data_IF_524037306558
#
_entry.id   IF_524037306558
#
_cell.length_a   1.000
_cell.length_b   1.000
_cell.length_c   1.000
_cell.angle_alpha   90.00
_cell.angle_beta   90.00
_cell.angle_gamma   90.00
#
_symmetry.space_group_name_H-M   'P 1'
#
loop_
_entity.id
_entity.type
_entity.pdbx_description
1 polymer ?
#
# COMPACT_ATOMS: atom_id res chain seq x y z
N UNK A 1 -12.75 -11.14 2.98
CA UNK A 1 -11.53 -10.26 2.20
C UNK A 1 -11.37 -9.15 2.62
N UNK A 2 -10.30 -8.28 3.44
CA UNK A 2 -9.80 -7.11 3.87
C UNK A 2 -8.55 -6.31 2.70
N UNK A 3 -9.46 -5.24 2.36
CA UNK A 3 -8.05 -4.19 1.81
C UNK A 3 -8.00 -2.89 2.50
N UNK A 4 -6.29 -2.72 3.00
CA UNK A 4 -6.34 -1.89 3.58
C UNK A 4 -6.01 -0.07 2.55
N UNK A 5 -6.13 0.60 2.92
CA UNK A 5 -6.36 2.11 1.88
C UNK A 5 -5.52 2.74 2.71
N UNK A 6 -4.31 3.32 1.89
CA UNK A 6 -3.21 4.31 3.10
C UNK A 6 -3.40 5.82 2.97
N UNK A 7 -3.95 6.09 3.68
CA UNK A 7 -3.91 7.65 3.50
C UNK A 7 -2.69 8.36 3.72
N UNK A 8 -1.81 8.69 2.84
CA UNK A 8 -0.37 9.30 2.99
C UNK A 8 -0.39 11.22 2.73
N UNK A 9 -1.68 11.30 3.13
CA UNK A 9 -2.17 12.96 3.06
C UNK A 9 -2.27 13.64 4.34
N UNK A 10 -1.09 14.69 4.54
CA UNK A 10 -1.48 15.57 5.80
C UNK A 10 -2.66 16.11 6.24
N UNK A 11 -3.82 16.11 4.84
CA UNK A 11 -4.99 15.96 5.21
C UNK A 11 -5.83 15.14 5.66
N UNK A 12 -6.26 14.93 6.41
CA UNK A 12 -7.05 13.64 6.40
C UNK A 12 -8.02 13.41 5.88
N UNK A 13 -8.91 14.52 5.59
CA UNK A 13 -10.20 14.14 4.66
C UNK A 13 -10.11 15.23 3.21
N UNK A 14 -8.49 15.25 2.47
CA UNK A 14 -8.48 16.02 1.90
C UNK A 14 -8.33 14.83 0.20
N UNK A 15 -8.23 15.37 -1.08
CA UNK A 15 -8.36 15.02 -2.50
C UNK A 15 -7.75 13.25 -1.97
N UNK A 16 -6.49 12.90 -1.48
CA UNK A 16 -6.13 11.42 -1.52
C UNK A 16 -7.35 10.63 -0.66
N UNK A 17 -7.85 11.42 -0.03
CA UNK A 17 -8.93 10.41 0.76
C UNK A 17 -10.08 10.37 -0.23
N UNK A 18 -9.91 11.18 -1.20
CA UNK A 18 -12.01 11.15 -1.59
C UNK A 18 -11.54 10.06 -2.58
N UNK A 19 -10.30 9.93 -3.51
CA UNK A 19 -9.97 9.06 -4.39
C UNK A 19 -9.83 7.70 -3.80
N UNK A 20 -9.44 8.04 -2.31
CA UNK A 20 -9.76 6.24 -1.69
C UNK A 20 -11.08 5.53 -0.99
N UNK A 21 -11.50 7.15 -1.12
CA UNK A 21 -13.28 6.88 -0.56
C UNK A 21 -13.85 6.22 -2.00
N UNK A 22 -13.86 6.73 -2.92
CA UNK A 22 -14.35 5.61 -4.41
C UNK A 22 -13.97 4.40 -4.03
N UNK A 23 -12.70 4.53 -4.25
CA UNK A 23 -12.42 2.40 -4.34
C UNK A 23 -12.75 1.83 -2.92
N UNK A 24 -12.47 2.45 -2.31
CA UNK A 24 -13.62 1.70 -0.84
C UNK A 24 -15.12 1.54 -1.25
N UNK A 25 -15.64 2.48 -1.32
CA UNK A 25 -17.28 1.55 -2.29
C UNK A 25 -17.08 0.98 -2.86
N UNK A 26 -16.05 1.26 -4.23
CA UNK A 26 -16.56 0.44 -4.83
C UNK A 26 -16.10 -1.02 -4.40
N UNK A 27 -15.16 -1.35 -4.02
CA UNK A 27 -14.56 -2.43 -2.75
C UNK A 27 -15.66 -2.95 -2.38
N UNK A 28 -16.34 -2.49 -1.59
CA UNK A 28 -17.66 -2.65 -0.79
C UNK A 28 -19.07 -3.40 -1.62
N UNK A 29 -19.32 -2.74 -3.07
CA UNK A 29 -20.12 -3.20 -4.09
C UNK A 29 -19.52 -4.48 -4.24
N UNK A 30 -18.44 -4.70 -4.55
CA UNK A 30 -17.31 -5.67 -4.92
C UNK A 30 -17.71 -7.19 -3.73
N UNK A 31 -18.07 -6.56 -2.55
CA UNK A 31 -18.23 -7.84 -1.55
C UNK A 31 -16.69 -7.56 -0.69
N UNK A 32 -16.00 -6.69 -1.23
CA UNK A 32 -14.77 -6.74 -0.55
C UNK A 32 -14.51 -5.50 0.58
N UNK A 33 -14.19 -5.90 1.92
CA UNK A 33 -14.32 -4.86 3.47
C UNK A 33 -13.02 -4.06 3.05
N UNK A 34 -12.98 -3.12 3.43
CA UNK A 34 -12.35 -1.99 3.21
C UNK A 34 -12.06 -1.24 4.57
N UNK A 35 -10.75 -1.02 4.93
CA UNK A 35 -10.35 0.59 6.10
C UNK A 35 -9.20 1.18 5.39
N UNK A 36 -9.82 2.45 5.73
CA UNK A 36 -8.70 3.85 5.38
C UNK A 36 -7.78 4.01 6.59
N UNK A 37 -6.88 3.46 6.32
CA UNK A 37 -5.80 4.11 7.45
C UNK A 37 -5.08 5.31 7.31
N UNK A 38 -4.98 6.30 7.85
CA UNK A 38 -4.33 7.38 7.57
C UNK A 38 -3.09 7.38 8.63
N UNK A 39 -1.82 8.35 7.90
CA UNK A 39 -1.00 7.96 8.85
C UNK A 39 -0.69 8.71 9.54
N UNK A 40 -1.55 10.11 9.54
CA UNK A 40 -1.06 11.33 10.79
C UNK A 40 -0.57 12.67 9.32
N UNK A 41 -1.03 13.46 10.27
CA UNK A 41 0.04 15.24 9.79
C UNK A 41 1.17 15.48 10.92
N UNK A 42 1.68 14.57 11.51
CA UNK A 42 3.14 14.75 12.01
C UNK A 42 3.95 14.05 11.38
N UNK A 43 5.26 14.63 11.68
CA UNK A 43 6.55 14.09 10.94
C UNK A 43 6.94 12.34 11.10
N UNK A 44 6.81 12.05 10.48
CA UNK A 44 7.38 10.75 10.55
C UNK A 44 8.95 10.26 10.06
N UNK A 45 9.96 9.89 11.38
CA UNK A 45 11.03 9.74 10.89
C UNK A 45 11.31 8.58 9.91
N UNK A 46 12.42 9.03 9.14
CA UNK A 46 12.67 7.79 7.97
C UNK A 46 13.69 6.53 8.79
N UNK A 47 13.67 5.71 7.83
CA UNK A 47 14.79 4.24 8.39
C UNK A 47 15.99 5.04 8.11
N UNK A 48 16.81 4.98 9.78
CA UNK A 48 18.05 4.68 10.18
C UNK A 48 18.88 3.54 10.05
N UNK A 49 18.21 2.44 9.53
CA UNK A 49 19.41 1.20 9.39
C UNK A 49 19.82 1.01 10.76
N UNK A 50 18.88 0.69 12.23
CA UNK A 50 19.69 0.48 12.91
C UNK A 50 19.25 -1.23 13.49
N UNK A 51 18.97 -1.83 12.38
CA UNK A 51 18.81 -3.16 12.27
C UNK A 51 17.91 -3.71 13.61
N UNK A 52 16.90 -2.80 14.29
CA UNK A 52 16.72 -3.54 15.47
C UNK A 52 15.34 -4.41 15.45
N UNK A 53 14.91 -4.23 13.98
CA UNK A 53 13.38 -4.92 13.40
C UNK A 53 14.15 -6.37 13.60
N UNK A 54 15.32 -7.10 13.37
CA UNK A 54 15.75 -8.00 13.42
C UNK A 54 15.60 -9.08 14.46
N UNK A 55 15.68 -8.44 15.28
CA UNK A 55 15.72 -9.02 16.76
C UNK A 55 13.84 -8.60 17.23
N UNK A 56 13.45 -7.79 16.95
CA UNK A 56 11.92 -7.01 17.80
C UNK A 56 11.29 -7.54 16.76
N UNK A 57 10.96 -8.33 15.45
CA UNK A 57 10.35 -9.02 14.53
C UNK A 57 8.88 -7.37 14.58
N UNK A 58 9.56 -5.85 14.40
CA UNK A 58 9.13 -5.05 13.99
C UNK A 58 9.55 -3.83 14.27
N UNK A 59 9.60 -2.63 13.52
CA UNK A 59 10.28 -1.41 13.78
C UNK A 59 10.54 -1.02 15.28
N UNK A 60 11.78 -0.64 15.42
CA UNK A 60 11.91 0.06 16.86
C UNK A 60 11.83 0.85 17.24
N UNK A 61 11.18 1.79 16.67
CA UNK A 61 10.52 3.29 16.94
C UNK A 61 8.99 3.11 16.96
N UNK A 62 8.21 3.33 17.94
CA UNK A 62 7.15 3.07 18.18
C UNK A 62 6.00 4.20 18.59
N UNK A 63 6.74 5.26 18.26
CA UNK A 63 5.75 7.04 18.33
C UNK A 63 5.19 7.23 17.45
N UNK A 64 5.01 6.52 16.51
CA UNK A 64 4.29 7.30 14.75
C UNK A 64 3.28 5.58 14.40
N UNK A 65 2.31 5.91 13.47
CA UNK A 65 1.93 4.63 12.97
C UNK A 65 2.46 3.93 12.49
N UNK A 66 3.71 3.57 12.06
CA UNK A 66 4.32 2.32 11.10
C UNK A 66 4.33 0.97 12.20
N UNK A 67 4.27 0.62 13.63
CA UNK A 67 3.97 -0.60 13.73
C UNK A 67 2.33 -0.84 14.03
N UNK A 68 1.40 -0.10 14.44
CA UNK A 68 0.27 -0.54 14.20
C UNK A 68 -0.30 -0.72 12.97
N UNK A 69 0.49 0.48 12.25
CA UNK A 69 0.06 -0.63 10.76
C UNK A 69 0.34 -1.99 10.16
N UNK A 70 1.72 -2.14 10.40
CA UNK A 70 2.58 -4.13 10.69
C UNK A 70 1.22 -4.82 11.18
N UNK A 71 0.97 -4.24 12.36
CA UNK A 71 0.07 -5.28 12.91
C UNK A 71 -1.21 -5.60 12.33
N UNK A 72 -1.77 -4.34 11.62
CA UNK A 72 -3.20 -4.55 10.62
C UNK A 72 -2.66 -5.16 9.32
N UNK A 73 -1.90 -5.02 8.56
CA UNK A 73 -1.10 -5.40 7.75
C UNK A 73 -1.16 -6.83 7.28
N UNK A 74 -1.04 -7.74 8.90
CA UNK A 74 -0.89 -9.14 8.87
C UNK A 74 -2.25 -9.82 8.53
N UNK A 75 -3.25 -9.55 8.65
CA UNK A 75 -4.30 -9.74 8.57
C UNK A 75 -5.58 -9.05 7.72
N UNK A 76 -4.67 -8.40 6.73
CA UNK A 76 -5.21 -8.07 5.60
C UNK A 76 -4.56 -8.24 4.52
N UNK A 77 -5.79 -8.86 3.28
CA UNK A 77 -5.54 -9.45 2.13
C UNK A 77 -5.20 -8.78 0.49
N UNK A 78 -5.26 -7.14 0.52
CA UNK A 78 -4.68 -6.38 -0.48
C UNK A 78 -4.42 -5.08 0.09
N UNK A 79 -3.92 -4.20 -0.49
CA UNK A 79 -3.64 -2.58 -0.21
C UNK A 79 -3.56 -2.18 -0.83
N UNK A 80 -3.46 -0.73 -0.79
CA UNK A 80 -3.51 0.29 -1.80
C UNK A 80 -3.23 1.57 -1.06
N UNK A 81 -2.01 2.09 -1.29
CA UNK A 81 -1.39 3.28 -1.09
C UNK A 81 -1.50 4.59 -1.43
N UNK A 82 -1.90 5.48 -0.73
CA UNK A 82 -2.54 7.07 -1.61
C UNK A 82 -1.78 7.82 -0.98
N UNK A 83 -1.39 8.76 -1.82
CA UNK A 83 -0.09 10.06 -1.59
C UNK A 83 -0.65 11.19 -2.55
N UNK A 84 -0.78 12.74 -1.96
CA UNK A 84 -0.32 13.64 -2.90
C UNK A 84 1.06 13.46 -3.27
N UNK A 85 1.33 14.08 -4.37
CA UNK A 85 2.47 14.79 -5.20
C UNK A 85 2.75 16.08 -4.65
N UNK A 86 3.68 16.04 -3.63
CA UNK A 86 4.11 17.60 -3.37
C UNK A 86 5.87 18.05 -4.26
N UNK A 87 4.89 18.73 -5.10
CA UNK A 87 6.56 19.27 -5.89
C UNK A 87 6.80 18.19 -6.86
N UNK A 88 6.93 17.13 -6.79
CA UNK A 88 7.79 16.22 -7.63
C UNK A 88 7.68 14.48 -7.56
N UNK A 89 7.66 14.37 -6.05
CA UNK A 89 7.00 12.87 -6.06
C UNK A 89 5.99 12.67 -4.38
N UNK A 90 6.23 11.35 -4.25
CA UNK A 90 5.10 11.25 -3.09
C UNK A 90 5.45 12.00 -1.57
N UNK A 91 4.40 12.19 -0.87
CA UNK A 91 5.04 13.28 0.59
C UNK A 91 6.34 12.11 1.12
N UNK A 92 7.46 13.27 1.75
CA UNK A 92 8.40 12.60 2.45
C UNK A 92 7.94 11.45 3.62
N UNK A 93 6.58 12.41 4.20
CA UNK A 93 6.06 11.24 5.41
C UNK A 93 5.90 9.67 4.79
N UNK A 94 5.07 9.99 3.55
CA UNK A 94 4.60 8.55 2.94
C UNK A 94 6.13 7.74 2.74
N UNK A 95 6.84 8.13 1.99
CA UNK A 95 8.25 7.38 1.80
C UNK A 95 8.62 6.79 3.38
N UNK A 96 8.26 7.55 4.01
CA UNK A 96 9.47 7.28 5.31
C UNK A 96 8.84 6.42 6.30
N UNK A 97 7.18 6.50 6.19
CA UNK A 97 6.41 5.20 6.80
C UNK A 97 6.85 4.08 5.76
N UNK A 98 6.47 4.16 4.63
CA UNK A 98 6.69 2.57 3.43
C UNK A 98 8.15 1.95 4.06
N UNK A 99 9.30 3.11 4.07
CA UNK A 99 10.78 2.58 4.11
C UNK A 99 10.52 1.88 5.67
N UNK A 100 10.30 2.11 6.50
CA UNK A 100 9.77 1.29 7.79
C UNK A 100 9.03 0.17 8.14
N UNK A 101 7.95 0.47 7.42
CA UNK A 101 6.69 -0.75 7.14
C UNK A 101 7.11 -1.84 6.66
N UNK A 102 7.70 -2.05 5.22
CA UNK A 102 8.10 -2.88 4.69
C UNK A 102 9.82 -3.60 4.68
N UNK A 103 10.58 -2.54 5.60
CA UNK A 103 12.03 -2.88 5.75
C UNK A 103 11.97 -3.76 7.34
N UNK A 104 10.63 -3.33 8.16
CA UNK A 104 10.80 -4.14 9.35
C UNK A 104 10.16 -5.35 9.28
N UNK A 105 9.21 -5.33 8.23
CA UNK A 105 8.41 -6.80 8.22
C UNK A 105 9.37 -7.28 7.01
N UNK A 106 10.30 -7.46 6.46
CA UNK A 106 11.20 -7.98 5.61
C UNK A 106 12.15 -8.49 6.27
N UNK A 107 13.11 -7.58 7.09
CA UNK A 107 14.33 -7.91 7.83
C UNK A 107 13.68 -8.57 9.24
N UNK A 108 12.96 -8.60 9.82
CA UNK A 108 11.89 -8.77 11.06
C UNK A 108 11.98 -10.76 10.95
N UNK A 109 11.59 -10.87 9.07
CA UNK A 109 10.90 -12.36 9.48
C UNK A 109 9.37 -12.62 8.87
N UNK A 110 8.79 -11.24 8.74
CA UNK A 110 7.50 -10.62 8.58
C UNK A 110 7.29 -11.06 7.27
N UNK A 111 5.86 -11.74 6.61
CA UNK A 111 5.53 -11.84 5.10
C UNK A 111 4.21 -11.00 5.02
N UNK A 112 4.49 -9.96 6.27
CA UNK A 112 2.31 -9.39 6.13
C UNK A 112 2.08 -8.95 4.66
N UNK A 113 3.36 -9.02 3.84
CA UNK A 113 2.70 -8.50 2.02
C UNK A 113 2.87 -9.15 1.22
N UNK A 114 3.58 -10.32 1.47
CA UNK A 114 4.24 -11.70 1.01
C UNK A 114 3.36 -11.95 -0.42
N UNK A 115 3.03 -11.92 -1.68
CA UNK A 115 1.85 -12.34 -2.72
C UNK A 115 0.33 -11.92 -1.94
N UNK A 116 0.42 -10.51 -1.58
CA UNK A 116 -0.81 -9.88 -1.24
C UNK A 116 -0.51 -9.09 -2.21
N UNK A 117 -2.26 -8.82 -3.20
CA UNK A 117 -2.24 -7.49 -4.24
C UNK A 117 -1.92 -5.93 -3.71
N UNK A 118 -1.23 -5.31 -4.43
CA UNK A 118 -1.03 -3.69 -3.90
C UNK A 118 -1.02 -2.78 -5.21
N UNK A 119 -1.74 -1.74 -4.94
CA UNK A 119 -1.78 -0.41 -5.88
C UNK A 119 -0.92 0.61 -5.34
N UNK A 120 -0.49 1.28 -5.84
CA UNK A 120 -0.39 2.91 -5.77
C UNK A 120 -1.09 3.91 -5.95
N UNK A 121 -1.99 4.74 -5.66
CA UNK A 121 -2.33 6.07 -6.10
C UNK A 121 -1.91 7.21 -6.29
N UNK A 122 -1.18 7.69 -7.21
CA UNK A 122 -0.42 9.24 -7.12
C UNK A 122 0.14 9.20 -8.30
N UNK A 123 0.59 10.63 -8.90
CA UNK A 123 1.10 10.99 -10.05
C UNK A 123 2.67 10.05 -10.14
N UNK A 124 3.09 10.00 -8.80
CA UNK A 124 4.45 8.72 -8.31
C UNK A 124 4.36 7.62 -8.19
N UNK A 125 3.44 7.10 -8.90
CA UNK A 125 3.20 5.26 -9.01
C UNK A 125 4.52 4.62 -8.91
N UNK A 126 5.88 5.19 -9.89
CA UNK A 126 6.56 4.37 -9.83
C UNK A 126 7.71 4.11 -8.49
N UNK A 127 7.95 5.27 -8.30
CA UNK A 127 8.34 5.07 -6.84
C UNK A 127 7.96 4.30 -5.58
N UNK A 128 6.50 4.41 -5.71
CA UNK A 128 5.59 3.68 -4.69
C UNK A 128 5.22 2.11 -5.01
N UNK A 129 5.45 2.05 -6.52
CA UNK A 129 5.40 0.06 -6.74
C UNK A 129 6.29 -0.45 -6.60
N UNK A 130 7.80 -0.28 -6.24
CA UNK A 130 9.14 -0.44 -6.31
C UNK A 130 9.11 -1.32 -4.57
N UNK A 131 8.32 -0.76 -4.17
CA UNK A 131 8.01 -1.36 -2.79
C UNK A 131 7.36 -2.64 -3.17
N UNK A 132 6.47 -2.76 -3.42
CA UNK A 132 5.48 -3.86 -4.35
C UNK A 132 6.30 -5.04 -4.31
N UNK A 133 7.09 -4.36 -5.47
CA UNK A 133 8.25 -5.15 -6.64
C UNK A 133 9.36 -6.30 -5.58
N UNK A 134 9.99 -5.76 -4.81
CA UNK A 134 10.79 -5.58 -3.81
C UNK A 134 10.23 -6.91 -2.95
N UNK A 135 9.21 -6.41 -2.06
CA UNK A 135 8.11 -7.44 -1.28
C UNK A 135 7.47 -8.67 -1.85
N UNK A 136 7.97 -8.77 -3.46
CA UNK A 136 6.69 -9.66 -4.11
C UNK A 136 5.46 -9.67 -4.11
N UNK A 137 4.93 -8.68 -4.14
CA UNK A 137 3.64 -7.97 -4.35
C UNK A 137 3.14 -8.53 -5.89
N UNK A 138 2.28 -9.00 -6.38
CA UNK A 138 0.84 -8.45 -7.22
C UNK A 138 1.08 -6.97 -7.36
N UNK A 139 1.44 -6.29 -8.44
CA UNK A 139 0.81 -4.92 -8.93
C UNK A 139 -0.59 -4.84 -9.48
N UNK A 140 -1.24 -4.17 -8.68
CA UNK A 140 -2.72 -3.86 -9.75
C UNK A 140 -2.61 -2.62 -10.20
N UNK A 141 -3.13 -2.84 -11.72
CA UNK A 141 -3.37 -1.63 -12.81
C UNK A 141 -5.09 -1.05 -13.07
N UNK A 142 -4.73 -0.40 -13.07
CA UNK A 142 -6.54 0.62 -13.59
C UNK A 142 -6.77 0.00 -14.96
N UNK A 143 -7.07 1.39 -16.07
CA UNK A 143 -6.97 1.62 -17.47
C UNK A 143 -6.05 2.61 -17.48
N UNK A 144 -5.21 3.64 -16.42
CA UNK A 144 -4.60 4.48 -16.60
C UNK A 144 -3.73 4.92 -15.45
N UNK A 145 -3.00 5.71 -15.44
CA UNK A 145 -2.19 5.95 -14.59
C UNK A 145 -3.54 6.26 -12.84
N UNK A 146 -2.88 5.69 -11.81
CA UNK A 146 -3.96 5.56 -10.79
C UNK A 146 -4.12 6.85 -9.58
N UNK A 147 -4.75 8.22 -10.59
CA UNK A 147 -4.46 9.18 -10.23
C UNK A 147 -5.59 9.94 -10.10
N UNK A 148 -6.29 10.83 -9.56
CA UNK A 148 -7.32 11.88 -9.07
C UNK A 148 -6.68 13.01 -9.94
N UNK A 149 -7.18 13.86 -10.00
CA UNK A 149 -7.04 15.62 -10.32
C UNK A 149 -8.07 16.55 -9.17
N UNK A 150 -7.11 17.41 -8.63
CA UNK A 150 -8.63 18.40 -7.77
C UNK A 150 -7.38 18.91 -6.68
N UNK A 151 -7.41 20.30 -6.55
CA UNK A 151 -7.05 21.04 -5.60
C UNK A 151 -8.09 21.10 -4.08
N UNK A 152 -9.25 21.01 -4.42
CA UNK A 152 -10.25 20.48 -3.37
C UNK A 152 -10.88 19.04 -3.37
N UNK A 153 -11.38 18.07 -2.75
CA UNK A 153 -12.08 17.22 -2.60
C UNK A 153 -13.10 17.03 -3.54
N UNK A 154 -13.89 18.62 -3.31
CA UNK A 154 -15.06 19.10 -4.35
C UNK A 154 -14.11 18.92 -5.96
N UNK A 155 -13.35 19.07 -6.13
CA UNK A 155 -12.78 19.37 -7.59
C UNK A 155 -12.61 17.90 -7.97
N UNK A 156 -11.83 17.15 -6.93
CA UNK A 156 -11.98 15.40 -7.54
C UNK A 156 -13.12 15.18 -8.17
N UNK A 157 -14.28 15.07 -7.23
CA UNK A 157 -15.34 14.70 -7.58
C UNK A 157 -15.89 15.77 -8.64
N UNK A 158 -15.23 16.39 -9.60
CA UNK A 158 -15.39 16.34 -11.18
C UNK A 158 -14.55 15.96 -11.70
N UNK A 159 -13.59 15.41 -11.66
CA UNK A 159 -12.85 14.64 -12.15
C UNK A 159 -13.08 13.30 -12.66
N UNK A 160 -13.87 13.51 -13.96
CA UNK A 160 -14.99 11.84 -13.97
C UNK A 160 -14.23 11.06 -14.59
N UNK A 161 -12.83 11.18 -14.93
CA UNK A 161 -11.82 10.15 -15.66
C UNK A 161 -11.15 9.51 -14.44
N UNK A 162 -10.87 10.27 -13.61
CA UNK A 162 -9.71 10.03 -12.08
C UNK A 162 -10.67 9.49 -11.59
N UNK A 163 -11.98 9.89 -11.27
CA UNK A 163 -12.55 8.64 -10.29
C UNK A 163 -12.88 7.43 -11.10
N UNK A 164 -13.25 7.46 -12.48
CA UNK A 164 -13.50 6.34 -13.10
C UNK A 164 -12.29 5.30 -13.09
N UNK A 165 -11.13 5.86 -12.91
CA UNK A 165 -9.84 5.04 -13.09
C UNK A 165 -9.85 4.56 -11.34
N UNK A 166 -9.89 4.63 -10.43
CA UNK A 166 -10.16 4.31 -8.86
C UNK A 166 -11.20 3.42 -9.18
N UNK A 167 -12.42 3.25 -9.62
CA UNK A 167 -13.19 2.21 -9.78
C UNK A 167 -12.72 1.19 -10.10
N UNK A 168 -12.09 1.19 -11.43
CA UNK A 168 -11.52 0.18 -12.55
C UNK A 168 -10.51 -0.14 -11.54
N UNK A 169 -9.21 0.73 -10.76
CA UNK A 169 -8.78 -0.22 -10.35
C UNK A 169 -9.27 -0.89 -8.86
N UNK A 170 -10.58 -0.66 -8.13
CA UNK A 170 -10.70 -1.14 -6.85
C UNK A 170 -11.75 -2.51 -7.76
N UNK A 171 -12.28 -2.78 -9.31
CA UNK A 171 -12.60 -3.73 -8.94
C UNK A 171 -11.81 -4.80 -10.26
N UNK A 172 -10.21 -4.40 -10.48
CA UNK A 172 -9.19 -5.43 -10.75
C UNK A 172 -8.55 -6.19 -9.46
N UNK A 173 -8.92 -4.63 -8.31
CA UNK A 173 -8.36 -5.83 -6.88
C UNK A 173 -9.55 -6.43 -6.86
N UNK A 174 -10.15 -6.26 -6.51
CA UNK A 174 -11.49 -7.52 -6.21
C UNK A 174 -11.53 -8.39 -7.04
N UNK A 175 -11.39 -8.38 -8.34
CA UNK A 175 -11.16 -9.64 -9.05
C UNK A 175 -9.66 -11.06 -8.58
N UNK A 176 -8.83 -9.94 -8.42
CA UNK A 176 -7.85 -10.72 -8.54
C UNK A 176 -7.81 -10.90 -7.10
N UNK A 177 -8.47 -11.05 -5.75
CA UNK A 177 -8.27 -11.34 -4.84
C UNK A 177 -9.34 -12.25 -5.11
N UNK A 178 -10.45 -12.34 -5.57
CA UNK A 178 -11.47 -13.75 -5.33
C UNK A 178 -10.88 -14.71 -6.53
N UNK A 179 -9.81 -14.50 -7.38
CA UNK A 179 -9.39 -15.41 -8.24
C UNK A 179 -8.37 -16.11 -7.37
N UNK A 180 -7.75 -15.43 -6.51
CA UNK A 180 -6.56 -15.79 -5.30
C UNK A 180 -7.16 -16.64 -4.26
N UNK A 181 -8.26 -16.17 -3.96
CA UNK A 181 -8.94 -17.40 -2.75
C UNK A 181 -9.69 -18.61 -3.28
N UNK A 182 -9.88 -18.42 -5.07
CA UNK A 182 -10.68 -19.66 -5.60
C UNK A 182 -9.71 -20.58 -5.91
N UNK A 183 -8.71 -19.62 -5.95
CA UNK A 183 -7.22 -21.05 -6.41
C UNK A 183 -7.26 -21.79 -5.52
N UNK A 184 -6.88 -20.95 -4.19
CA UNK A 184 -6.27 -21.39 -2.96
C UNK A 184 -7.37 -22.61 -2.56
N UNK A 185 -8.76 -22.67 -2.47
CA UNK A 185 -9.56 -23.62 -2.41
C UNK A 185 -9.70 -24.78 -3.22
N UNK A 186 -9.06 -24.23 -4.71
CA UNK A 186 -8.59 -25.56 -5.49
C UNK A 186 -7.68 -26.01 -5.29
N UNK A 187 -6.97 -25.52 -4.58
CA UNK A 187 -5.78 -26.48 -3.91
C UNK A 187 -4.50 -25.82 -5.02
N UNK A 188 -4.28 -24.87 -5.30
CA UNK A 188 -3.37 -24.25 -5.99
C UNK A 188 -2.37 -23.15 -4.93
N UNK A 189 -1.80 -23.68 -4.48
CA UNK A 189 -0.38 -23.79 -3.50
C UNK A 189 0.49 -22.55 -3.76
N UNK A 190 0.68 -21.77 -2.98
CA UNK A 190 1.71 -20.62 -3.54
C UNK A 190 3.39 -21.13 -3.80
N UNK A 191 3.90 -20.17 -4.71
CA UNK A 191 5.42 -21.49 -5.18
C UNK A 191 6.04 -21.32 -3.89
N UNK A 192 7.18 -22.06 -4.45
CA UNK A 192 8.62 -22.57 -3.32
C UNK A 192 8.95 -21.35 -3.45
N UNK A 193 9.78 -21.15 -1.85
CA UNK A 193 10.63 -19.99 -1.58
C UNK A 193 11.36 -20.78 -1.83
N UNK A 194 12.78 -20.09 -2.21
CA UNK A 194 14.36 -20.21 -2.12
C UNK A 194 14.92 -19.25 -1.43
N UNK A 195 16.01 -19.87 -0.74
CA UNK A 195 17.21 -18.84 0.07
C UNK A 195 17.70 -17.85 -0.82
N UNK A 196 17.61 -16.79 0.01
CA UNK A 196 18.25 -15.56 -1.07
C UNK A 196 19.74 -15.46 -1.29
N UNK A 197 20.09 -15.51 -2.23
CA UNK A 197 21.72 -15.10 -2.54
C UNK A 197 21.92 -14.24 -2.39
N UNK A 198 22.65 -12.91 -2.11
CA UNK A 198 22.78 -12.02 -1.72
C UNK A 198 24.43 -12.01 -2.54
N UNK A 199 24.77 -10.63 -3.64
CA UNK A 199 25.55 -10.63 -4.01
C UNK A 199 26.42 -9.09 -3.32
N UNK A 200 27.30 -9.48 -2.61
CA UNK A 200 28.43 -8.42 -1.97
C UNK A 200 29.66 -8.56 -2.53
N UNK A 201 30.18 -7.47 -2.96
CA UNK A 201 31.50 -7.49 -3.56
C UNK A 201 32.18 -6.57 -2.36
N UNK A 202 31.90 -6.25 -1.21
CA UNK A 202 33.03 -5.73 0.01
C UNK A 202 33.10 -7.17 0.78
N UNK A 203 34.11 -7.23 0.89
CA UNK A 203 34.80 -8.00 2.40
C UNK A 203 34.99 -7.39 3.83
#
# INVERSE_FOLDING_TARGET
MKVLLVNGSPHQHGCTYTALAEIAHTLQEEGIDSEIFWIGNKPIGGCIGCHGCVKLGKCAFDDDPVNAFTAKAKAADGFIFGSPVHYAAATGNMTAFMDRVFYSDGCGKGRAFYLKPAAAVASALDQLNKYFTIAQMPVISSRYWNMVHGFTPEDVMKDLEGLQVMRVLARNMAYFLKCKAAGAAAGVEPPKTERAILTNFID
#
